data_IF_892792219841
#
_entry.id   IF_892792219841
#
_cell.length_a   1.000
_cell.length_b   1.000
_cell.length_c   1.000
_cell.angle_alpha   90.00
_cell.angle_beta   90.00
_cell.angle_gamma   90.00
#
_symmetry.space_group_name_H-M   'P 1'
#
loop_
_entity.id
_entity.type
_entity.pdbx_description
1 polymer ?
#
# COMPACT_ATOMS: atom_id res chain seq x y z
N UNK A 1 0.47 -17.25 -4.94
CA UNK A 1 0.69 -15.49 -4.62
C UNK A 1 2.18 -15.10 -4.71
N UNK A 2 2.65 -14.30 -5.55
CA UNK A 2 4.06 -13.68 -6.06
C UNK A 2 4.48 -12.74 -4.97
N UNK A 3 5.45 -12.90 -4.37
CA UNK A 3 6.25 -11.99 -2.52
C UNK A 3 7.29 -10.81 -3.87
N UNK A 4 6.50 -9.83 -3.45
CA UNK A 4 7.92 -8.89 -3.69
C UNK A 4 7.67 -8.02 -2.84
N UNK A 5 8.64 -6.28 -3.23
CA UNK A 5 8.63 -5.27 -2.22
C UNK A 5 7.60 -4.48 -2.33
N UNK A 6 7.51 -3.33 -1.45
CA UNK A 6 7.16 -1.75 -1.63
C UNK A 6 8.78 -1.30 -1.53
N UNK A 7 8.71 -0.42 -2.52
CA UNK A 7 9.90 0.37 -2.64
C UNK A 7 10.09 1.61 -1.71
N UNK A 8 9.16 1.53 -0.94
CA UNK A 8 9.48 2.11 0.75
C UNK A 8 10.38 2.21 1.79
N UNK A 9 10.14 0.99 1.67
CA UNK A 9 11.02 0.26 2.65
C UNK A 9 12.71 0.68 2.18
N UNK A 10 12.66 0.80 1.07
CA UNK A 10 14.18 1.70 0.23
C UNK A 10 14.37 2.44 0.04
N UNK A 11 13.10 3.58 0.49
CA UNK A 11 13.47 4.76 0.40
C UNK A 11 14.35 5.99 -0.52
N UNK A 12 14.79 5.89 0.89
CA UNK A 12 16.31 6.42 0.99
C UNK A 12 17.58 5.31 0.43
N UNK A 13 17.46 4.58 0.22
CA UNK A 13 18.80 3.91 -0.83
C UNK A 13 18.31 3.95 -2.22
N UNK A 14 17.20 3.81 -2.16
CA UNK A 14 16.62 4.19 -3.63
C UNK A 14 17.17 5.85 -3.97
N UNK A 15 16.98 6.93 -3.16
CA UNK A 15 17.75 8.12 -3.00
C UNK A 15 19.05 8.26 -3.81
N UNK A 16 19.72 7.61 -2.63
CA UNK A 16 21.06 7.33 -2.31
C UNK A 16 22.01 6.75 -3.67
N UNK A 17 21.03 5.51 -3.83
CA UNK A 17 22.09 4.29 -5.14
C UNK A 17 21.04 3.76 -5.82
N UNK A 18 20.31 4.59 -6.38
CA UNK A 18 18.67 3.67 -7.16
C UNK A 18 19.22 2.19 -8.06
N UNK A 19 20.46 1.96 -8.90
CA UNK A 19 20.52 0.96 -10.04
C UNK A 19 21.37 -0.17 -8.44
N UNK A 20 22.28 0.57 -7.31
CA UNK A 20 23.01 -0.87 -6.31
C UNK A 20 21.45 -1.07 -5.61
N UNK A 21 20.90 -0.56 -5.25
CA UNK A 21 19.29 -0.63 -4.43
C UNK A 21 18.56 -2.15 -5.57
N UNK A 22 18.43 -1.33 -6.74
CA UNK A 22 17.92 -2.71 -7.67
C UNK A 22 18.48 -3.87 -7.72
N UNK A 23 19.93 -3.93 -7.56
CA UNK A 23 20.65 -5.33 -7.35
C UNK A 23 20.43 -6.20 -6.18
N UNK A 24 20.58 -4.87 -4.78
CA UNK A 24 20.61 -6.51 -4.13
C UNK A 24 19.07 -6.38 -3.64
N UNK A 25 18.30 -5.65 -4.41
CA UNK A 25 16.93 -6.03 -4.25
C UNK A 25 16.53 -7.31 -4.58
N UNK A 26 16.98 -7.66 -5.70
CA UNK A 26 17.00 -8.86 -7.08
C UNK A 26 18.15 -9.79 -6.30
N UNK A 27 19.12 -9.33 -6.05
CA UNK A 27 20.13 -10.46 -5.30
C UNK A 27 19.45 -11.18 -4.17
N UNK A 28 18.09 -10.44 -3.39
CA UNK A 28 17.39 -11.12 -2.16
C UNK A 28 16.22 -12.06 -2.78
N UNK A 29 16.09 -12.36 -4.49
CA UNK A 29 14.85 -12.78 -5.00
C UNK A 29 13.34 -12.32 -4.95
N UNK A 30 13.66 -11.06 -4.65
CA UNK A 30 11.90 -10.01 -4.93
C UNK A 30 12.26 -9.46 -5.57
N UNK A 31 11.57 -10.23 -6.74
CA UNK A 31 11.53 -9.81 -8.50
C UNK A 31 10.10 -8.64 -8.51
N UNK A 32 9.51 -8.56 -8.00
CA UNK A 32 8.09 -7.79 -8.38
C UNK A 32 8.21 -6.57 -7.09
N UNK A 33 8.16 -5.31 -7.92
CA UNK A 33 8.16 -4.08 -7.18
C UNK A 33 6.83 -3.65 -7.21
N UNK A 34 6.18 -2.84 -6.21
CA UNK A 34 5.10 -1.59 -6.20
C UNK A 34 6.26 -0.44 -5.59
N UNK A 35 6.03 0.68 -6.50
CA UNK A 35 6.25 1.72 -6.29
C UNK A 35 6.00 2.65 -5.47
N UNK A 36 6.27 3.85 -4.89
CA UNK A 36 5.87 4.65 -4.01
C UNK A 36 6.19 5.50 -5.07
N UNK A 37 5.63 5.78 -5.95
CA UNK A 37 5.74 7.42 -7.02
C UNK A 37 5.77 8.63 -5.94
N UNK A 38 6.34 9.13 -6.36
CA UNK A 38 6.63 11.07 -5.70
C UNK A 38 6.43 11.90 -7.18
N UNK A 39 4.80 12.14 -7.59
CA UNK A 39 4.46 12.56 -8.74
C UNK A 39 4.56 14.23 -8.98
N UNK A 40 4.72 14.96 -10.13
CA UNK A 40 4.80 16.09 -9.72
C UNK A 40 4.64 16.46 -11.12
N UNK A 41 4.27 17.71 -11.37
CA UNK A 41 3.86 18.18 -13.12
C UNK A 41 5.34 17.79 -13.81
N UNK A 42 6.17 17.65 -13.68
CA UNK A 42 7.01 17.11 -14.37
C UNK A 42 7.39 15.59 -15.10
N UNK A 43 7.17 15.08 -14.05
CA UNK A 43 7.25 13.51 -14.00
C UNK A 43 6.28 12.69 -12.66
N UNK A 44 5.37 11.87 -14.13
CA UNK A 44 4.24 11.32 -13.70
C UNK A 44 4.74 9.11 -13.60
N UNK A 45 5.76 9.01 -13.58
CA UNK A 45 6.08 8.06 -13.29
C UNK A 45 7.00 7.30 -11.97
N UNK A 46 7.97 7.31 -11.76
CA UNK A 46 8.72 6.90 -10.53
C UNK A 46 9.21 8.03 -9.78
N UNK A 47 9.35 9.17 -10.24
CA UNK A 47 10.15 10.41 -9.76
C UNK A 47 11.62 10.24 -10.33
N UNK A 48 12.06 9.91 -11.55
CA UNK A 48 13.48 9.76 -11.34
C UNK A 48 13.64 10.38 -13.10
N UNK A 49 12.47 10.99 -13.63
CA UNK A 49 12.84 11.78 -14.84
C UNK A 49 12.83 10.35 -16.12
N UNK A 50 12.53 8.78 -15.82
CA UNK A 50 12.18 7.66 -17.00
C UNK A 50 10.95 7.94 -17.81
N UNK A 51 11.53 7.44 -18.82
CA UNK A 51 10.28 7.14 -19.22
C UNK A 51 9.94 5.91 -19.06
N UNK A 52 8.00 5.44 -19.62
CA UNK A 52 7.88 4.12 -19.18
C UNK A 52 8.66 2.66 -19.81
N UNK A 53 9.44 3.23 -21.06
CA UNK A 53 10.12 2.16 -21.85
C UNK A 53 11.50 2.37 -21.40
N UNK A 54 11.90 3.08 -20.33
CA UNK A 54 13.26 2.85 -19.73
C UNK A 54 13.08 2.23 -18.83
N UNK A 55 12.39 2.46 -17.87
CA UNK A 55 11.74 2.00 -16.77
C UNK A 55 11.61 0.54 -16.83
N UNK A 56 10.71 -0.10 -17.31
CA UNK A 56 10.70 -1.69 -18.35
C UNK A 56 12.08 -1.95 -18.29
N UNK A 57 12.54 -1.60 -18.93
CA UNK A 57 14.30 -2.01 -19.08
C UNK A 57 15.22 -2.01 -18.42
N UNK A 58 15.09 -1.14 -17.56
CA UNK A 58 15.96 -1.05 -16.04
C UNK A 58 15.33 -2.02 -15.43
N UNK A 59 14.11 -2.30 -14.94
CA UNK A 59 13.77 -3.31 -14.14
C UNK A 59 13.77 -4.41 -14.49
N UNK A 60 13.68 -4.78 -16.00
CA UNK A 60 14.33 -6.44 -16.70
C UNK A 60 15.75 -6.43 -16.71
N UNK A 61 16.44 -5.70 -16.78
CA UNK A 61 18.34 -5.61 -16.57
C UNK A 61 18.71 -6.68 -15.53
N UNK A 62 17.88 -6.42 -13.90
CA UNK A 62 17.69 -7.00 -13.04
C UNK A 62 16.73 -7.98 -13.16
N UNK A 63 15.95 -8.30 -13.76
CA UNK A 63 15.36 -9.82 -13.78
C UNK A 63 14.30 -9.50 -13.10
N UNK A 64 13.66 -8.02 -12.65
CA UNK A 64 12.49 -7.55 -11.82
C UNK A 64 11.54 -7.34 -12.54
N UNK A 65 10.31 -7.01 -12.00
CA UNK A 65 8.86 -6.29 -12.71
C UNK A 65 8.47 -5.58 -11.70
N UNK A 66 8.29 -4.03 -12.15
CA UNK A 66 7.43 -3.13 -12.10
C UNK A 66 5.32 -3.97 -12.58
N UNK A 67 4.87 -3.75 -11.20
CA UNK A 67 3.91 -3.94 -10.95
C UNK A 67 2.96 -3.20 -10.70
N UNK A 68 3.09 -1.71 -10.58
CA UNK A 68 1.87 -0.40 -10.18
C UNK A 68 3.03 -0.24 -9.03
N UNK A 69 2.20 1.41 -8.70
CA UNK A 69 2.35 2.32 -7.87
C UNK A 69 1.29 2.48 -6.80
N UNK A 70 1.85 2.89 -5.88
CA UNK A 70 0.70 3.75 -4.98
C UNK A 70 1.71 5.63 -4.88
N UNK A 71 0.86 6.32 -5.81
CA UNK A 71 1.66 7.72 -5.51
C UNK A 71 1.31 8.83 -4.80
N UNK A 72 1.86 9.33 -4.27
CA UNK A 72 2.06 10.58 -3.64
C UNK A 72 2.10 12.04 -4.45
N UNK A 73 1.37 12.99 -3.93
CA UNK A 73 1.74 14.39 -4.21
C UNK A 73 1.86 15.13 -2.94
N UNK A 74 2.11 16.48 -3.43
CA UNK A 74 2.34 17.81 -2.85
C UNK A 74 0.82 18.02 -1.85
N UNK A 75 -0.10 17.70 -2.93
CA UNK A 75 -1.60 17.81 -2.50
C UNK A 75 -2.17 16.55 -2.99
N UNK A 76 -2.07 15.81 -2.22
CA UNK A 76 -2.41 14.51 -2.71
C UNK A 76 -4.40 14.66 -2.62
N UNK A 77 -4.91 15.26 -1.89
CA UNK A 77 -6.83 15.74 -1.55
C UNK A 77 -7.04 16.32 -2.77
N UNK A 78 -6.37 16.94 -3.55
CA UNK A 78 -6.89 18.29 -4.93
C UNK A 78 -6.53 17.06 -6.24
N UNK A 79 -5.00 16.34 -6.67
CA UNK A 79 -4.80 15.64 -7.18
C UNK A 79 -5.71 14.95 -7.55
N UNK A 80 -6.42 14.09 -6.64
CA UNK A 80 -7.59 12.72 -7.43
C UNK A 80 -8.41 13.79 -8.25
N UNK A 81 -9.13 15.28 -8.24
CA UNK A 81 -9.74 15.53 -8.35
C UNK A 81 -9.22 16.29 -9.94
N UNK A 82 -8.30 16.18 -10.05
CA UNK A 82 -7.35 17.02 -11.56
C UNK A 82 -7.50 15.10 -12.49
N UNK A 83 -8.40 14.98 -13.27
CA UNK A 83 -8.02 13.66 -13.71
C UNK A 83 -7.33 13.86 -14.78
N UNK A 84 -7.66 14.97 -15.14
CA UNK A 84 -5.93 15.22 -16.49
C UNK A 84 -4.43 14.93 -16.39
N UNK A 85 -4.12 15.72 -14.75
CA UNK A 85 -3.01 14.84 -14.13
C UNK A 85 -2.86 13.19 -13.82
N UNK A 86 -4.19 12.72 -13.11
CA UNK A 86 -4.20 11.32 -13.13
C UNK A 86 -4.17 10.54 -14.34
N UNK A 87 -4.77 10.96 -15.40
CA UNK A 87 -4.72 10.68 -16.78
C UNK A 87 -3.25 10.12 -17.17
N UNK A 88 -2.14 10.97 -17.01
CA UNK A 88 -0.94 11.11 -17.06
C UNK A 88 -0.37 10.16 -16.75
N UNK A 89 -0.58 9.72 -15.24
CA UNK A 89 -0.16 8.71 -14.22
C UNK A 89 -0.48 7.49 -14.68
N UNK A 90 -2.02 7.46 -15.10
CA UNK A 90 -2.30 5.98 -15.69
C UNK A 90 -1.74 5.61 -16.96
N UNK A 91 -1.89 6.77 -17.65
CA UNK A 91 -0.71 6.42 -19.00
C UNK A 91 0.48 5.61 -19.06
N UNK A 92 1.16 6.40 -17.93
CA UNK A 92 2.59 6.13 -18.02
C UNK A 92 2.63 4.59 -17.37
N UNK A 93 1.96 4.05 -16.31
CA UNK A 93 2.02 3.41 -15.63
C UNK A 93 1.61 1.71 -16.95
N UNK A 94 0.35 2.19 -17.19
CA UNK A 94 0.02 1.30 -18.22
C UNK A 94 1.05 1.09 -19.58
N UNK A 95 1.61 2.06 -20.02
CA UNK A 95 2.81 1.89 -20.98
C UNK A 95 4.04 0.97 -20.63
N UNK A 96 4.52 1.07 -19.24
CA UNK A 96 5.28 0.06 -18.48
C UNK A 96 4.71 -0.96 -17.73
N UNK A 97 3.53 -1.82 -18.76
CA UNK A 97 3.01 -3.07 -18.65
C UNK A 97 2.19 -3.24 -16.88
N UNK A 98 2.21 -2.09 -15.95
CA UNK A 98 1.77 -2.22 -14.75
C UNK A 98 0.16 -2.40 -14.81
N UNK A 99 0.05 -3.65 -12.92
CA UNK A 99 -1.12 -3.88 -13.55
C UNK A 99 -2.21 -3.19 -13.01
N UNK A 100 -1.93 -2.11 -11.84
CA UNK A 100 -2.81 -1.60 -10.69
C UNK A 100 -1.80 -0.27 -10.55
N UNK A 101 -2.31 0.73 -9.97
CA UNK A 101 -1.80 2.24 -9.59
C UNK A 101 -2.86 2.65 -8.68
N UNK A 102 -2.52 3.46 -7.54
CA UNK A 102 -3.29 3.71 -6.24
C UNK A 102 -3.24 4.75 -5.35
N UNK A 103 -3.51 5.09 -4.58
CA UNK A 103 -3.34 6.16 -3.61
C UNK A 103 -3.47 6.03 -2.11
N UNK A 104 -2.96 6.35 -1.31
CA UNK A 104 -2.82 6.46 0.22
C UNK A 104 -3.15 7.37 1.28
N UNK A 105 -3.32 7.59 2.22
CA UNK A 105 -3.17 8.22 3.26
C UNK A 105 -4.45 9.51 2.70
N UNK A 106 -5.46 9.05 2.74
CA UNK A 106 -6.75 9.75 2.35
C UNK A 106 -7.81 9.77 3.64
N UNK A 107 -7.95 10.77 4.14
CA UNK A 107 -8.59 11.55 5.29
C UNK A 107 -9.77 12.16 5.13
N UNK A 108 -11.11 12.16 6.27
CA UNK A 108 -12.58 12.51 5.07
C UNK A 108 -13.12 13.23 6.40
N UNK A 109 -12.58 14.15 6.07
CA UNK A 109 -13.26 15.25 7.32
C UNK A 109 -15.18 15.47 7.63
N UNK A 110 -15.92 15.04 6.36
CA UNK A 110 -17.46 15.41 6.40
C UNK A 110 -17.56 14.16 5.07
N UNK A 111 -18.72 14.01 5.23
CA UNK A 111 -20.05 13.42 4.32
C UNK A 111 -20.02 13.49 2.77
N UNK A 112 -19.52 14.96 3.01
CA UNK A 112 -19.76 15.62 1.13
C UNK A 112 -18.33 15.34 0.52
N UNK A 113 -17.73 15.71 1.32
CA UNK A 113 -16.14 15.51 0.84
C UNK A 113 -15.36 13.83 0.96
N UNK A 114 -16.32 12.66 1.34
CA UNK A 114 -16.53 11.58 1.22
C UNK A 114 -17.03 11.14 -0.31
N UNK A 115 -17.98 11.64 -0.28
CA UNK A 115 -18.95 11.01 -1.36
C UNK A 115 -18.48 11.75 -2.53
N UNK A 116 -17.55 13.11 -2.59
CA UNK A 116 -17.03 13.75 -3.77
C UNK A 116 -15.69 13.10 -3.90
N UNK A 117 -15.35 12.45 -3.01
CA UNK A 117 -13.68 11.12 -3.14
C UNK A 117 -13.93 10.18 -3.63
N UNK A 118 -15.29 9.36 -3.13
CA UNK A 118 -15.55 8.16 -3.89
C UNK A 118 -16.19 7.83 -4.92
N UNK A 119 -16.74 8.80 -5.62
CA UNK A 119 -17.03 9.33 -6.69
C UNK A 119 -15.84 9.36 -7.95
N UNK A 120 -15.17 10.31 -7.17
CA UNK A 120 -13.85 10.69 -8.07
C UNK A 120 -12.65 9.20 -7.89
N UNK A 121 -12.75 8.28 -6.68
CA UNK A 121 -12.05 7.15 -7.08
C UNK A 121 -12.75 6.04 -8.28
N UNK A 122 -14.34 6.32 -8.42
CA UNK A 122 -14.99 5.15 -9.11
C UNK A 122 -14.65 5.73 -10.21
N UNK A 123 -14.58 7.06 -10.75
CA UNK A 123 -14.09 7.65 -12.15
C UNK A 123 -12.35 7.51 -12.72
N UNK A 124 -11.77 7.46 -11.80
CA UNK A 124 -10.37 6.81 -11.99
C UNK A 124 -10.41 5.70 -11.90
N UNK A 125 -10.85 4.53 -11.16
CA UNK A 125 -11.26 3.46 -11.13
C UNK A 125 -11.88 2.84 -12.96
N UNK A 126 -12.75 4.02 -13.50
CA UNK A 126 -13.20 3.75 -15.13
C UNK A 126 -11.92 3.39 -15.63
N UNK A 127 -11.22 4.69 -15.78
CA UNK A 127 -10.42 5.31 -16.77
C UNK A 127 -8.81 4.12 -16.21
N UNK A 128 -8.64 3.60 -15.10
CA UNK A 128 -7.64 2.62 -15.28
C UNK A 128 -7.99 1.39 -15.39
N UNK A 129 -9.47 1.11 -16.01
CA UNK A 129 -9.67 -0.21 -16.28
C UNK A 129 -9.63 -0.05 -17.91
N UNK A 130 -10.07 1.34 -18.35
CA UNK A 130 -9.85 1.50 -19.89
C UNK A 130 -8.66 1.05 -20.65
N UNK A 131 -7.90 1.51 -19.38
CA UNK A 131 -5.61 1.57 -19.90
C UNK A 131 -5.41 0.12 -19.15
N UNK A 132 -6.42 -1.08 -19.18
CA UNK A 132 -6.02 -2.30 -18.60
C UNK A 132 -5.37 -2.62 -17.40
N UNK A 133 -5.50 -1.76 -16.61
CA UNK A 133 -5.36 -1.49 -14.74
C UNK A 133 -6.71 -1.52 -13.85
N UNK A 134 -6.11 -1.60 -12.88
CA UNK A 134 -6.96 -1.16 -11.74
C UNK A 134 -6.82 -0.20 -10.53
N UNK A 135 -7.62 0.80 -10.19
CA UNK A 135 -7.53 1.57 -9.54
C UNK A 135 -7.34 1.00 -8.15
N UNK A 136 -6.81 1.27 -6.86
CA UNK A 136 -6.58 0.88 -5.90
C UNK A 136 -6.58 1.28 -4.65
N UNK A 137 -6.69 1.28 -3.38
CA UNK A 137 -7.18 2.30 -2.44
C UNK A 137 -6.10 1.13 -1.09
N UNK A 138 -4.95 1.98 -0.64
CA UNK A 138 -4.34 1.43 0.16
C UNK A 138 -4.84 2.07 1.44
N UNK A 139 -5.37 1.04 2.44
CA UNK A 139 -5.40 1.31 3.64
C UNK A 139 -4.61 1.81 5.04
N UNK A 140 -5.40 2.52 5.57
CA UNK A 140 -3.95 2.30 7.05
C UNK A 140 -4.91 2.38 8.45
N UNK A 141 -4.50 2.61 9.09
CA UNK A 141 -5.65 2.37 10.22
C UNK A 141 -6.97 3.35 10.77
N UNK A 142 -6.76 4.93 9.72
CA UNK A 142 -7.66 5.65 10.24
C UNK A 142 -9.03 5.50 9.09
N UNK A 143 -9.32 4.51 8.25
CA UNK A 143 -10.33 4.15 7.80
C UNK A 143 -11.32 2.93 8.72
N UNK A 144 -10.68 2.83 10.21
CA UNK A 144 -11.92 2.73 10.70
C UNK A 144 -12.45 3.70 12.07
N UNK A 145 -11.95 4.76 11.77
CA UNK A 145 -12.57 5.67 11.61
C UNK A 145 -14.51 5.58 11.39
N UNK A 146 -15.01 6.62 12.86
CA UNK A 146 -16.75 6.57 11.82
C UNK A 146 -17.29 7.79 11.33
N UNK A 147 -17.56 7.70 9.99
CA UNK A 147 -18.40 8.89 9.79
C UNK A 147 -19.69 8.87 9.95
N UNK A 148 -20.04 9.75 10.51
CA UNK A 148 -22.45 9.28 10.91
C UNK A 148 -22.28 7.74 11.30
N UNK A 149 -21.87 7.45 12.71
CA UNK A 149 -21.35 6.33 13.37
C UNK A 149 -21.10 5.24 12.32
N UNK A 150 -21.05 4.94 11.16
CA UNK A 150 -20.49 3.94 10.53
C UNK A 150 -18.98 3.71 10.13
N UNK A 151 -18.09 2.73 10.07
CA UNK A 151 -16.63 3.04 9.94
C UNK A 151 -16.21 3.09 8.55
N UNK A 152 -15.36 4.28 8.19
CA UNK A 152 -14.97 4.44 7.10
C UNK A 152 -14.87 3.37 5.76
N UNK A 153 -14.17 2.43 6.11
CA UNK A 153 -13.90 1.01 5.40
C UNK A 153 -15.47 0.58 4.93
N UNK A 154 -16.51 0.81 5.93
CA UNK A 154 -17.79 0.01 5.26
C UNK A 154 -18.60 0.90 4.05
N UNK A 155 -18.06 2.30 4.61
CA UNK A 155 -18.83 3.19 4.18
C UNK A 155 -18.10 2.96 2.31
N UNK A 156 -16.45 3.26 2.28
CA UNK A 156 -16.21 2.54 1.13
C UNK A 156 -16.43 1.23 0.46
N UNK A 157 -16.65 0.54 1.67
CA UNK A 157 -16.99 -0.81 0.46
C UNK A 157 -18.79 -1.15 -0.17
N UNK A 158 -19.06 -0.22 0.68
CA UNK A 158 -20.67 0.25 -0.16
C UNK A 158 -20.44 1.11 -1.18
N UNK A 159 -19.92 2.40 -1.22
CA UNK A 159 -20.21 3.58 -2.55
C UNK A 159 -18.96 3.28 -3.32
N UNK A 160 -17.67 2.59 -3.17
CA UNK A 160 -16.39 2.16 -4.31
C UNK A 160 -17.38 0.96 -4.76
N UNK A 161 -17.43 1.42 -6.87
CA UNK A 161 -17.68 0.38 -7.70
C UNK A 161 -16.82 -0.80 -7.37
N UNK A 162 -17.15 -2.24 -7.27
CA UNK A 162 -16.21 -3.34 -7.54
C UNK A 162 -15.78 -3.37 -8.77
N UNK A 163 -15.85 -3.39 -9.93
CA UNK A 163 -15.99 -3.13 -11.36
C UNK A 163 -14.54 -2.14 -11.71
N UNK A 164 -14.44 -1.08 -10.89
CA UNK A 164 -13.68 -0.04 -11.07
C UNK A 164 -12.25 -0.22 -9.73
N UNK A 165 -12.85 -0.50 -8.78
CA UNK A 165 -11.96 -0.11 -7.60
C UNK A 165 -11.75 -1.42 -6.78
N UNK A 166 -10.64 -1.70 -6.64
CA UNK A 166 -10.24 -2.45 -5.24
C UNK A 166 -9.26 -1.97 -4.44
N UNK A 167 -8.87 -2.65 -3.55
CA UNK A 167 -8.01 -2.68 -2.28
C UNK A 167 -6.66 -3.15 -2.41
N UNK A 168 -5.67 -2.54 -2.26
CA UNK A 168 -4.57 -2.14 -1.83
C UNK A 168 -4.38 -2.65 -0.14
N UNK A 169 -4.56 -3.97 0.42
CA UNK A 169 -4.85 -4.44 1.66
C UNK A 169 -3.38 -4.30 2.39
N UNK A 170 -3.50 -3.07 3.36
CA UNK A 170 -1.96 -3.35 4.54
C UNK A 170 -2.96 -4.17 5.71
N UNK A 171 -2.23 -5.51 5.82
CA UNK A 171 -2.50 -6.17 7.11
C UNK A 171 -2.13 -5.46 8.36
N UNK A 172 -0.92 -5.23 8.40
CA UNK A 172 -0.73 -4.20 9.20
C UNK A 172 -1.58 -3.40 10.17
N UNK A 173 -1.87 -2.10 9.20
CA UNK A 173 -2.93 -1.25 9.32
C UNK A 173 -4.32 -1.64 9.78
N UNK A 174 -4.67 -2.87 9.13
CA UNK A 174 -5.75 -3.35 9.54
C UNK A 174 -5.98 -3.66 10.55
N UNK A 175 -4.60 -4.58 11.37
CA UNK A 175 -4.93 -4.92 12.76
C UNK A 175 -4.75 -3.96 13.95
N UNK A 176 -3.94 -2.79 13.35
CA UNK A 176 -3.82 -1.54 13.99
C UNK A 176 -5.24 -0.61 14.24
N UNK A 177 -6.32 -0.80 13.62
CA UNK A 177 -7.43 -0.70 13.37
C UNK A 177 -8.45 -1.33 13.88
N UNK A 178 -7.90 -2.32 14.94
CA UNK A 178 -8.81 -3.54 14.94
C UNK A 178 -9.27 -4.81 14.22
N UNK A 179 -9.25 -4.64 13.28
CA UNK A 179 -9.82 -5.74 12.34
C UNK A 179 -9.05 -6.94 11.96
N UNK A 180 -10.06 -7.63 12.23
CA UNK A 180 -9.47 -9.60 12.04
C UNK A 180 -9.11 -9.48 10.53
N UNK A 181 -7.70 -10.10 9.89
CA UNK A 181 -7.23 -9.90 9.19
C UNK A 181 -7.96 -11.11 8.49
N UNK A 182 -7.75 -12.11 8.96
CA UNK A 182 -8.68 -13.24 8.02
C UNK A 182 -10.25 -12.72 7.41
N UNK A 183 -11.22 -12.38 8.65
CA UNK A 183 -12.37 -12.37 8.77
C UNK A 183 -12.44 -10.91 7.42
N UNK A 184 -11.81 -9.89 7.28
CA UNK A 184 -11.59 -9.06 6.18
C UNK A 184 -11.48 -9.08 4.75
N UNK A 185 -10.44 -10.16 4.60
CA UNK A 185 -10.12 -11.11 3.08
C UNK A 185 -10.92 -11.78 3.10
N UNK A 186 -11.67 -12.11 3.77
CA UNK A 186 -13.00 -13.22 3.09
C UNK A 186 -14.12 -12.08 2.84
N UNK A 187 -14.47 -11.30 3.83
CA UNK A 187 -15.27 -9.38 3.32
C UNK A 187 -15.40 -9.22 1.69
N UNK A 188 -14.33 -8.55 1.86
CA UNK A 188 -13.31 -8.10 0.65
C UNK A 188 -13.58 -8.87 -0.53
N UNK A 189 -12.65 -9.88 -0.90
CA UNK A 189 -13.09 -11.02 -1.54
C UNK A 189 -11.63 -10.93 -2.46
N UNK A 190 -12.28 -10.97 -4.04
CA UNK A 190 -11.63 -10.64 -4.90
C UNK A 190 -11.39 -9.14 -4.88
N UNK A 191 -11.64 -7.80 -4.47
CA UNK A 191 -11.95 -6.55 -4.44
C UNK A 191 -10.14 -6.65 -4.00
N UNK A 192 -9.73 -7.44 -3.17
CA UNK A 192 -8.39 -7.51 -2.86
C UNK A 192 -7.80 -7.66 -4.35
N UNK A 193 -6.74 -6.58 -4.70
CA UNK A 193 -5.84 -6.86 -5.46
C UNK A 193 -4.15 -6.95 -5.31
N UNK A 194 -3.94 -6.86 -4.24
CA UNK A 194 -2.56 -7.03 -3.77
C UNK A 194 -2.43 -6.66 -2.10
N UNK A 195 -1.36 -6.88 -1.43
CA UNK A 195 -1.34 -6.92 0.24
C UNK A 195 0.06 -6.48 0.31
N UNK A 196 -0.10 -5.44 1.43
CA UNK A 196 1.40 -4.96 2.17
C UNK A 196 1.40 -6.00 3.53
N UNK A 197 2.62 -6.13 3.61
CA UNK A 197 3.23 -7.25 4.95
C UNK A 197 4.13 -6.22 5.82
N UNK A 198 3.79 -6.15 7.03
CA UNK A 198 4.56 -5.60 8.35
C UNK A 198 4.08 -6.29 9.16
N UNK A 199 4.90 -6.34 10.33
CA UNK A 199 4.22 -7.19 11.16
C UNK A 199 4.33 -6.11 12.96
N UNK A 200 3.49 -6.64 14.12
CA UNK A 200 3.73 -5.33 15.01
C UNK A 200 3.84 -6.56 15.71
N UNK A 201 4.62 -5.88 16.84
CA UNK A 201 5.72 -6.73 18.17
C UNK A 201 4.55 -6.99 19.44
N UNK A 202 4.65 -8.75 19.78
CA UNK A 202 4.24 -8.71 21.28
C UNK A 202 3.98 -8.03 22.39
N UNK A 203 5.33 -7.36 22.46
CA UNK A 203 5.94 -6.73 23.60
C UNK A 203 4.78 -5.14 23.75
N UNK A 204 4.02 -5.28 22.57
CA UNK A 204 3.65 -3.46 21.93
C UNK A 204 2.22 -4.16 21.97
N UNK A 205 1.47 -4.69 22.50
CA UNK A 205 -0.16 -4.81 22.95
C UNK A 205 -0.96 -3.51 22.85
N UNK A 206 -0.44 -3.18 24.13
CA UNK A 206 -1.01 -1.86 24.48
C UNK A 206 -1.02 -1.28 23.63
N UNK A 207 -0.30 -0.69 23.05
CA UNK A 207 -0.77 0.23 21.46
C UNK A 207 -0.70 0.02 20.57
N UNK A 208 -1.57 -1.63 20.45
CA UNK A 208 -2.11 -2.31 19.07
C UNK A 208 -3.49 -1.24 18.43
N UNK A 209 -4.12 -0.78 19.57
CA UNK A 209 -5.01 0.60 18.55
C UNK A 209 -4.88 1.44 18.50
N UNK A 210 -4.54 2.35 17.72
CA UNK A 210 -3.73 3.51 17.42
C UNK A 210 -4.48 4.35 17.73
N UNK A 211 -5.86 4.34 17.49
CA UNK A 211 -6.89 5.47 17.84
C UNK A 211 -7.18 5.17 19.49
N UNK A 212 -7.13 4.48 20.61
CA UNK A 212 -7.40 4.20 21.91
C UNK A 212 -7.44 5.78 22.47
N UNK A 213 -6.49 6.44 22.45
CA UNK A 213 -6.52 7.64 23.49
C UNK A 213 -6.31 8.92 22.38
N UNK A 214 -7.11 8.95 20.88
CA UNK A 214 -7.49 9.75 20.25
C UNK A 214 -8.64 10.47 20.78
N UNK A 215 -8.93 11.92 20.71
CA UNK A 215 -10.19 12.58 21.19
C UNK A 215 -10.92 12.37 19.75
N UNK A 216 -12.24 12.31 20.38
CA UNK A 216 -13.37 12.34 19.10
C UNK A 216 -13.42 13.07 18.15
N UNK A 217 -13.12 14.31 18.17
CA UNK A 217 -13.25 15.47 17.14
C UNK A 217 -11.62 15.70 16.82
N UNK A 218 -10.84 14.58 16.71
CA UNK A 218 -9.30 14.38 15.67
C UNK A 218 -9.90 12.88 14.96
N UNK A 219 -10.74 12.37 14.95
CA UNK A 219 -11.00 10.95 14.32
C UNK A 219 -11.49 11.13 12.92
N UNK A 220 -12.23 12.40 12.62
CA UNK A 220 -12.32 13.32 11.16
C UNK A 220 -11.02 14.48 10.99
N UNK A 221 -10.11 13.78 10.48
CA UNK A 221 -8.98 14.88 10.09
C UNK A 221 -8.85 15.05 8.76
N UNK A 222 -8.11 16.53 8.97
CA UNK A 222 -8.47 17.67 7.90
C UNK A 222 -6.82 18.09 7.85
N UNK A 223 -5.94 17.71 9.63
CA UNK A 223 -4.85 17.89 9.74
C UNK A 223 -3.73 17.13 10.01
N UNK A 224 -2.78 16.69 9.02
CA UNK A 224 -1.57 15.95 9.03
C UNK A 224 -0.82 15.97 10.80
N UNK A 225 -0.55 17.69 10.55
CA UNK A 225 0.08 18.38 11.87
C UNK A 225 -0.23 17.51 13.12
N UNK A 226 -1.69 17.64 13.31
CA UNK A 226 -1.95 17.39 14.96
C UNK A 226 -2.45 16.12 14.90
N UNK A 227 -2.19 14.82 13.43
CA UNK A 227 -1.86 13.56 13.66
C UNK A 227 -0.55 13.17 14.16
N UNK A 228 0.63 14.03 13.78
CA UNK A 228 1.65 13.82 14.36
C UNK A 228 2.28 14.51 15.50
N UNK A 229 1.42 15.51 15.92
CA UNK A 229 1.64 15.72 17.42
C UNK A 229 1.26 14.43 18.72
N UNK A 230 -0.04 13.36 18.12
CA UNK A 230 -0.02 12.43 19.20
C UNK A 230 0.91 11.18 19.12
N UNK A 231 2.03 11.32 18.17
CA UNK A 231 3.18 10.26 18.24
C UNK A 231 2.28 9.12 18.17
N UNK A 232 1.39 8.42 17.26
CA UNK A 232 0.69 7.71 17.08
C UNK A 232 1.57 6.38 16.83
N UNK A 233 2.64 6.48 15.76
CA UNK A 233 3.18 5.26 14.86
C UNK A 233 4.51 6.18 15.17
N UNK A 234 5.14 5.20 16.10
CA UNK A 234 6.85 4.56 16.82
C UNK A 234 7.34 4.02 16.14
N UNK A 235 8.94 4.34 15.91
CA UNK A 235 9.37 2.88 15.43
C UNK A 235 9.64 1.89 16.02
N UNK A 236 9.24 1.75 17.34
CA UNK A 236 9.13 0.33 18.10
C UNK A 236 7.55 -0.50 17.68
N UNK A 237 7.25 0.10 17.15
CA UNK A 237 5.39 -0.92 17.06
C UNK A 237 5.98 -1.09 15.22
N UNK A 238 7.08 -1.55 15.33
CA UNK A 238 7.18 -2.20 13.88
C UNK A 238 8.51 -3.46 14.34
N UNK A 239 7.54 -4.52 13.57
CA UNK A 239 8.98 -5.27 13.50
C UNK A 239 8.58 -6.63 12.62
N UNK A 240 9.41 -7.09 11.90
CA UNK A 240 9.73 -8.08 10.77
C UNK A 240 8.56 -8.93 10.32
N UNK A 241 7.97 -9.55 9.79
CA UNK A 241 7.16 -10.38 9.47
C UNK A 241 7.44 -11.79 10.13
N UNK A 242 6.78 -12.66 11.10
CA UNK A 242 6.35 -13.37 11.50
C UNK A 242 7.62 -13.20 13.08
N UNK A 243 8.20 -12.08 13.45
CA UNK A 243 8.32 -11.61 14.66
C UNK A 243 7.22 -10.86 15.79
N UNK A 244 6.32 -10.65 15.05
CA UNK A 244 5.04 -9.82 15.85
C UNK A 244 3.63 -11.21 15.81
N UNK A 245 3.01 -10.36 16.06
CA UNK A 245 1.37 -10.83 16.29
C UNK A 245 0.93 -11.45 14.85
N UNK A 246 0.66 -11.27 13.76
CA UNK A 246 -0.08 -11.28 12.52
C UNK A 246 0.42 -13.14 12.34
N UNK A 247 -0.81 -13.72 11.97
CA UNK A 247 -0.82 -15.25 11.65
C UNK A 247 -0.24 -15.27 10.21
N UNK A 248 0.61 -14.95 9.36
CA UNK A 248 0.70 -14.70 8.03
C UNK A 248 0.47 -16.09 7.28
N UNK A 249 0.32 -17.44 7.89
CA UNK A 249 0.12 -18.14 7.40
C UNK A 249 -1.81 -18.69 7.23
N UNK A 250 -2.30 -18.15 7.91
CA UNK A 250 -3.71 -17.65 8.47
C UNK A 250 -4.54 -17.00 6.94
N UNK A 251 -3.47 -15.64 7.09
CA UNK A 251 -3.67 -14.58 6.06
C UNK A 251 -3.74 -15.19 4.45
N UNK A 252 -2.66 -15.63 4.27
CA UNK A 252 -2.11 -16.41 3.16
C UNK A 252 -2.96 -17.22 2.57
N UNK A 253 -3.38 -18.27 3.11
CA UNK A 253 -4.14 -19.23 3.26
C UNK A 253 -5.39 -18.54 3.03
N UNK A 254 -6.45 -17.57 3.47
CA UNK A 254 -7.49 -16.65 2.64
C UNK A 254 -7.30 -16.34 2.02
N UNK A 255 -5.91 -15.64 1.75
CA UNK A 255 -5.69 -14.72 0.29
C UNK A 255 -6.32 -15.58 -0.94
N UNK A 256 -5.14 -17.03 -0.87
CA UNK A 256 -5.08 -17.58 -2.05
C UNK A 256 -6.33 -18.41 -2.46
N UNK A 257 -7.67 -18.11 -1.43
CA UNK A 257 -8.59 -18.66 -1.81
C UNK A 257 -9.63 -17.66 -2.76
N UNK A 258 -8.86 -16.07 -2.65
CA UNK A 258 -9.11 -15.55 -4.00
C UNK A 258 -8.29 -15.13 -5.21
N UNK A 259 -7.19 -16.05 -5.55
CA UNK A 259 -6.23 -15.90 -6.33
C UNK A 259 -5.75 -14.60 -6.43
N UNK A 260 -5.06 -13.60 -5.38
CA UNK A 260 -4.68 -12.52 -5.11
C UNK A 260 -3.30 -12.65 -5.28
N UNK A 261 -2.55 -12.03 -6.60
CA UNK A 261 -1.57 -12.36 -7.31
C UNK A 261 -0.54 -11.55 -6.71
N UNK A 262 -0.12 -10.84 -5.79
CA UNK A 262 0.69 -10.22 -5.02
C UNK A 262 0.56 -9.97 -3.61
N UNK A 263 1.98 -10.25 -2.88
CA UNK A 263 1.83 -9.46 -1.53
C UNK A 263 3.48 -8.84 -1.34
N UNK A 264 3.69 -7.20 -0.76
CA UNK A 264 4.64 -6.82 -1.03
C UNK A 264 5.42 -6.85 0.48
N UNK A 265 6.35 -7.02 0.69
CA UNK A 265 7.57 -6.83 1.53
C UNK A 265 7.17 -5.32 1.68
N UNK A 266 6.48 -4.80 2.90
CA UNK A 266 6.98 -3.26 3.74
C UNK A 266 7.30 -2.64 4.90
N UNK A 267 8.49 -2.16 5.41
CA UNK A 267 8.94 -1.96 6.34
C UNK A 267 9.11 -0.71 6.44
N UNK A 268 8.33 -0.20 7.42
CA UNK A 268 8.48 1.77 7.76
C UNK A 268 9.65 2.02 8.56
N UNK A 269 9.83 1.08 9.49
CA UNK A 269 10.75 1.34 10.78
C UNK A 269 11.78 0.05 11.15
N UNK A 270 12.71 -0.09 11.02
CA UNK A 270 13.20 -1.66 11.44
C UNK A 270 14.08 -1.34 12.58
N UNK A 271 14.67 -2.13 13.41
CA UNK A 271 15.67 -2.26 14.79
C UNK A 271 16.86 -2.45 13.81
N UNK A 272 17.01 -2.98 12.58
CA UNK A 272 18.22 -3.71 12.26
C UNK A 272 18.96 -2.24 11.63
N UNK A 273 20.51 -2.92 11.49
CA UNK A 273 21.54 -1.15 11.17
C UNK A 273 21.06 -1.69 9.63
N UNK A 274 20.80 -2.58 8.82
CA UNK A 274 20.73 -2.94 7.20
C UNK A 274 19.22 -3.22 7.14
N UNK A 275 18.67 -2.46 6.52
CA UNK A 275 17.32 -2.04 6.33
C UNK A 275 17.06 -3.89 4.84
N UNK A 276 18.22 -4.33 4.53
CA UNK A 276 18.10 -5.28 3.59
C UNK A 276 18.42 -6.84 4.76
N UNK A 277 19.19 -6.80 5.14
CA UNK A 277 19.12 -7.54 6.78
C UNK A 277 17.07 -7.88 7.39
N UNK A 278 17.11 -6.74 7.60
CA UNK A 278 15.23 -6.55 7.85
C UNK A 278 14.28 -7.32 7.28
N UNK A 279 14.81 -6.89 5.42
CA UNK A 279 14.02 -7.47 4.55
C UNK A 279 14.00 -8.74 4.07
N UNK A 280 15.53 -9.31 4.30
CA UNK A 280 15.89 -10.96 4.36
C UNK A 280 14.98 -11.25 5.42
N UNK A 281 15.17 -11.33 6.31
CA UNK A 281 13.65 -11.64 7.42
C UNK A 281 12.85 -11.73 7.37
N UNK A 282 12.15 -10.67 6.33
CA UNK A 282 10.70 -10.86 6.61
C UNK A 282 10.59 -11.88 5.21
N UNK A 283 11.52 -11.82 4.04
CA UNK A 283 11.09 -12.45 2.98
C UNK A 283 11.68 -14.02 3.32
N UNK A 284 12.26 -14.57 4.48
CA UNK A 284 12.82 -15.65 4.48
C UNK A 284 11.71 -16.21 5.45
N UNK A 285 10.89 -15.72 6.24
CA UNK A 285 10.16 -16.10 7.04
C UNK A 285 8.80 -16.44 6.51
N UNK A 286 8.14 -15.67 5.26
CA UNK A 286 6.96 -15.92 4.51
C UNK A 286 7.16 -16.70 3.29
N UNK A 287 8.32 -16.69 2.73
CA UNK A 287 8.96 -17.60 1.83
C UNK A 287 9.20 -19.39 2.56
N UNK A 288 9.25 -19.19 3.86
CA UNK A 288 8.60 -20.54 4.57
C UNK A 288 7.47 -21.08 4.66
N UNK A 289 6.30 -20.15 4.35
CA UNK A 289 4.99 -20.45 4.72
C UNK A 289 4.27 -21.11 3.41
N UNK A 290 3.25 -21.91 3.69
CA UNK A 290 2.68 -22.55 1.92
C UNK A 290 1.75 -21.83 1.55
N UNK A 291 1.92 -21.77 -0.40
CA UNK A 291 1.20 -20.71 -1.12
C UNK A 291 1.78 -19.15 -1.28
N UNK A 292 2.93 -18.80 -1.39
CA UNK A 292 4.12 -17.79 -1.68
C UNK A 292 4.80 -18.66 -2.91
N UNK A 293 5.15 -17.07 -3.35
CA UNK A 293 6.21 -17.75 -4.76
C UNK A 293 7.17 -16.54 -4.93
N UNK A 294 8.25 -16.85 -5.83
CA UNK A 294 9.05 -15.79 -5.79
C UNK A 294 9.22 -15.41 -7.42
N UNK A 295 8.52 -16.65 -8.37
CA UNK A 295 8.49 -16.32 -9.73
C UNK A 295 7.36 -16.97 -9.85
#
# INVERSE_FOLDING_TARGET
MKLGVQSFTMRDDFKRDFYGTLKKVSDLGLHYVEWLAVVTEEDHGLGLGFTPQEAVRIFDDYGMKLTGCIFKSENPRELVFNFDEVQKIIDWYSEAGCTAIGLTNDYFVDEEFFNRRMDAYNELGRRCKEAGMVWTYHNHFHEQQKLNGKPVLDLMIERLDPDYVGFDWDVYWGVRGLVDPVENIKRLGNRIKRFHCKDFPFNRLDHINIAKDLPEELICWDNKEKFSAYKMVVPEDFIECGKGIIKWQEVINAANEFNIPYMFVEQDHTTYPDKFESLAVSRDYLLGLNGLEIK
#
